data_IF_994311060091
#
_entry.id   IF_994311060091
#
_cell.length_a   1.000
_cell.length_b   1.000
_cell.length_c   1.000
_cell.angle_alpha   90.00
_cell.angle_beta   90.00
_cell.angle_gamma   90.00
#
_symmetry.space_group_name_H-M   'P 1'
#
loop_
_entity.id
_entity.type
_entity.pdbx_description
1 polymer ?
#
# COMPACT_ATOMS: atom_id res chain seq x y z
N UNK A 1 1.35 6.59 8.42
CA UNK A 1 0.28 7.24 8.72
C UNK A 1 -0.84 6.94 7.85
N UNK A 2 -0.78 7.06 6.55
CA UNK A 2 -1.99 6.81 5.59
C UNK A 2 -2.13 4.96 5.73
N UNK A 3 -0.95 4.21 5.72
CA UNK A 3 -1.01 2.54 5.79
C UNK A 3 -1.65 2.30 7.60
N UNK A 4 -2.30 3.07 8.64
CA UNK A 4 -2.88 3.39 9.64
C UNK A 4 -4.50 3.23 9.11
N UNK A 5 -5.03 4.23 8.18
CA UNK A 5 -5.70 4.39 8.07
C UNK A 5 -6.86 3.25 6.85
N UNK A 6 -5.74 2.84 6.06
CA UNK A 6 -5.78 1.81 4.93
C UNK A 6 -6.30 0.24 6.26
N UNK A 7 -5.29 0.23 6.78
CA UNK A 7 -5.30 -0.97 8.32
C UNK A 7 -7.08 -0.70 9.06
N UNK A 8 -7.44 0.29 9.66
CA UNK A 8 -8.20 0.88 9.98
C UNK A 8 -9.47 0.51 9.28
N UNK A 9 -9.46 1.01 8.11
CA UNK A 9 -10.08 0.80 6.88
C UNK A 9 -11.02 -0.41 6.56
N UNK A 10 -10.06 -1.56 6.33
CA UNK A 10 -10.49 -2.94 5.92
C UNK A 10 -11.03 -3.07 7.25
N UNK A 11 -10.32 -3.01 8.25
CA UNK A 11 -10.72 -4.03 9.33
C UNK A 11 -12.27 -3.75 9.66
N UNK A 12 -12.93 -2.34 9.50
CA UNK A 12 -13.95 -1.78 9.82
C UNK A 12 -14.96 -2.29 8.41
N UNK A 13 -14.26 -3.34 7.51
CA UNK A 13 -15.40 -3.48 6.50
C UNK A 13 -15.75 -4.99 6.41
N UNK A 14 -16.89 -5.30 7.16
CA UNK A 14 -17.63 -6.69 6.88
C UNK A 14 -17.56 -7.71 5.59
N UNK A 15 -17.34 -6.81 4.32
CA UNK A 15 -16.67 -7.60 3.57
C UNK A 15 -15.30 -8.16 3.14
N UNK A 16 -14.83 -7.61 4.26
CA UNK A 16 -13.19 -8.06 4.33
C UNK A 16 -12.83 -9.11 5.28
N UNK A 17 -12.41 -9.78 5.06
CA UNK A 17 -11.51 -10.97 6.16
C UNK A 17 -9.71 -10.70 6.10
N UNK A 18 -9.68 -10.08 7.14
CA UNK A 18 -7.92 -9.30 7.37
C UNK A 18 -7.59 -10.88 7.92
N UNK A 19 -7.00 -11.57 6.92
CA UNK A 19 -6.33 -12.64 7.78
C UNK A 19 -4.94 -12.84 8.55
N UNK A 20 -4.21 -11.74 8.31
CA UNK A 20 -2.55 -11.21 8.17
C UNK A 20 -2.29 -9.99 8.13
N UNK A 21 -1.24 -9.52 8.51
CA UNK A 21 -0.38 -8.15 8.46
C UNK A 21 1.08 -8.41 8.24
N UNK A 22 1.80 -8.19 6.88
CA UNK A 22 2.70 -8.19 6.88
C UNK A 22 3.89 -7.01 6.46
N UNK A 23 4.60 -6.77 7.39
CA UNK A 23 5.55 -5.75 7.39
C UNK A 23 6.88 -5.43 6.54
N UNK A 24 7.05 -4.06 6.35
CA UNK A 24 8.18 -4.66 5.64
C UNK A 24 8.59 -2.94 5.83
N UNK A 25 10.21 -2.77 5.92
CA UNK A 25 11.01 -1.21 5.42
C UNK A 25 10.10 -0.35 4.44
N UNK A 26 10.43 0.51 4.41
CA UNK A 26 10.03 2.15 3.63
C UNK A 26 9.62 3.29 4.31
N UNK A 27 8.78 3.90 4.66
CA UNK A 27 8.75 5.10 5.45
C UNK A 27 9.16 4.81 6.97
N UNK A 28 9.16 3.82 7.51
CA UNK A 28 10.07 3.92 8.57
C UNK A 28 10.71 2.22 8.62
N UNK A 29 11.72 2.08 9.56
CA UNK A 29 12.72 0.82 9.84
C UNK A 29 12.00 -0.24 10.19
N UNK A 30 11.64 -1.62 9.69
CA UNK A 30 10.48 -2.68 9.58
C UNK A 30 10.46 -2.40 10.89
N UNK A 31 11.43 -2.60 11.90
CA UNK A 31 11.23 -2.97 13.25
C UNK A 31 10.27 -1.85 13.91
N UNK A 32 10.23 -0.92 13.52
CA UNK A 32 8.99 0.29 13.42
C UNK A 32 7.44 -0.35 12.85
N UNK A 33 7.86 -0.47 12.10
CA UNK A 33 6.44 -0.83 11.08
C UNK A 33 5.90 -2.15 11.81
N UNK A 34 6.60 -2.93 12.32
CA UNK A 34 5.72 -3.96 12.67
C UNK A 34 5.02 -3.73 13.96
N UNK A 35 6.11 -2.94 14.87
CA UNK A 35 5.07 -2.38 16.32
C UNK A 35 4.57 -1.60 16.06
N UNK A 36 4.10 -0.76 15.23
CA UNK A 36 3.01 0.29 15.06
C UNK A 36 1.70 -0.44 14.11
N UNK A 37 1.92 -1.74 13.53
CA UNK A 37 0.62 -2.45 12.74
C UNK A 37 0.33 -3.39 13.66
N UNK A 38 1.19 -3.53 15.12
CA UNK A 38 0.40 -4.53 16.85
C UNK A 38 -0.34 -3.36 16.98
N UNK A 39 0.36 -2.61 16.98
CA UNK A 39 -0.02 -0.76 18.23
C UNK A 39 -1.52 -0.89 17.20
N UNK A 40 -1.90 -0.86 15.94
CA UNK A 40 -3.06 0.02 15.01
C UNK A 40 -3.94 -1.52 15.16
N UNK A 41 -3.40 -2.67 15.23
CA UNK A 41 -4.20 -4.14 15.62
C UNK A 41 -5.08 -3.84 16.94
N UNK A 42 -4.39 -3.55 17.99
CA UNK A 42 -4.35 -3.44 19.58
C UNK A 42 -5.41 -2.50 19.36
N UNK A 43 -5.30 -1.22 18.92
CA UNK A 43 -6.15 0.09 19.28
C UNK A 43 -8.06 -0.35 18.27
N UNK A 44 -7.33 -1.00 17.33
CA UNK A 44 -8.90 -1.74 16.56
C UNK A 44 -9.53 -2.58 17.39
N UNK A 45 -8.89 -3.46 18.25
CA UNK A 45 -9.51 -4.63 19.27
C UNK A 45 -9.42 -5.36 18.42
N UNK A 46 -8.36 -5.98 17.41
CA UNK A 46 -7.75 -6.93 16.75
C UNK A 46 -7.12 -7.75 16.80
N UNK A 47 -6.45 -7.99 17.96
CA UNK A 47 -5.17 -8.49 18.56
C UNK A 47 -5.33 -9.96 17.98
N UNK A 48 -6.22 -10.69 17.10
CA UNK A 48 -5.92 -11.85 17.37
C UNK A 48 -5.56 -11.75 15.67
N UNK A 49 -5.26 -11.25 15.03
CA UNK A 49 -4.71 -10.99 13.65
C UNK A 49 -3.21 -10.65 13.65
N UNK A 50 -2.75 -12.05 13.23
CA UNK A 50 -1.16 -12.02 12.91
C UNK A 50 -0.61 -11.09 12.52
N UNK A 51 0.76 -10.44 13.00
CA UNK A 51 1.59 -9.64 12.19
C UNK A 51 2.85 -10.60 12.40
N UNK A 52 3.53 -10.45 10.65
CA UNK A 52 5.06 -11.49 10.14
C UNK A 52 5.41 -10.23 10.15
N UNK A 53 6.92 -10.19 10.32
CA UNK A 53 7.82 -9.34 10.43
C UNK A 53 8.33 -9.64 9.10
N UNK A 54 8.73 -8.64 8.18
CA UNK A 54 9.24 -8.79 6.83
C UNK A 54 10.63 -8.15 6.16
N UNK A 55 11.08 -7.88 5.15
CA UNK A 55 12.39 -7.53 5.08
C UNK A 55 12.68 -6.02 5.53
N UNK A 56 13.79 -5.92 5.61
CA UNK A 56 14.20 -4.95 6.38
C UNK A 56 15.21 -4.23 5.52
N UNK A 57 15.26 -4.35 3.96
CA UNK A 57 16.25 -3.42 2.56
C UNK A 57 15.71 -4.11 1.32
N UNK A 58 15.66 -3.58 0.48
CA UNK A 58 15.33 -3.95 -0.31
C UNK A 58 16.12 -5.21 -1.04
N UNK A 59 15.75 -5.76 -2.43
CA UNK A 59 16.49 -6.89 -2.89
C UNK A 59 17.92 -6.45 -3.56
N UNK A 60 18.31 -5.45 -4.03
CA UNK A 60 19.31 -5.04 -4.99
C UNK A 60 19.89 -3.69 -4.69
N UNK A 61 19.70 -3.08 -3.77
CA UNK A 61 20.31 -1.46 -3.12
C UNK A 61 19.89 -1.35 -1.94
N UNK A 62 20.67 -0.43 -1.26
CA UNK A 62 20.72 0.05 -0.16
C UNK A 62 19.54 0.33 0.17
N UNK A 63 18.82 0.64 1.59
CA UNK A 63 17.78 1.09 2.18
C UNK A 63 17.69 2.42 2.03
N UNK A 64 17.30 3.47 1.72
CA UNK A 64 17.64 4.70 1.73
C UNK A 64 17.78 5.93 3.19
N UNK A 65 16.74 5.08 4.05
CA UNK A 65 16.33 5.37 5.31
C UNK A 65 15.02 5.69 5.28
N UNK A 66 14.23 5.71 6.80
CA UNK A 66 13.15 6.49 6.43
C UNK A 66 12.94 7.96 6.30
N UNK A 67 11.11 7.59 5.88
CA UNK A 67 10.91 9.16 5.50
C UNK A 67 10.00 9.96 6.69
N UNK A 68 10.93 10.07 8.05
CA UNK A 68 10.81 10.51 9.13
C UNK A 68 9.86 11.63 9.15
N UNK A 69 10.85 12.54 8.30
CA UNK A 69 9.96 13.87 8.00
C UNK A 69 8.53 13.81 7.31
N UNK A 70 8.08 12.84 6.68
CA UNK A 70 6.66 12.90 6.21
C UNK A 70 5.73 11.47 7.56
N UNK A 71 6.52 11.20 7.73
CA UNK A 71 5.63 10.45 8.84
C UNK A 71 6.13 10.68 10.48
N UNK A 72 6.60 11.16 10.99
CA UNK A 72 7.36 11.47 12.55
C UNK A 72 8.58 10.05 12.21
N UNK A 73 9.01 10.28 13.24
CA UNK A 73 10.48 9.63 13.79
C UNK A 73 9.72 7.83 13.96
N UNK A 74 8.74 7.55 14.72
CA UNK A 74 7.98 6.84 15.08
C UNK A 74 6.79 6.22 14.43
N UNK A 75 6.89 6.99 12.92
CA UNK A 75 5.72 6.57 12.01
C UNK A 75 4.33 6.62 12.21
N UNK A 76 4.10 7.56 13.32
CA UNK A 76 2.82 8.38 13.68
C UNK A 76 2.63 9.21 13.90
N UNK A 77 3.17 10.05 13.64
CA UNK A 77 3.51 11.86 13.87
C UNK A 77 4.21 12.05 14.93
N UNK A 78 4.87 11.04 15.58
CA UNK A 78 5.18 11.39 16.97
C UNK A 78 4.58 11.50 18.08
N UNK A 79 3.18 10.71 17.96
CA UNK A 79 2.22 10.58 18.70
C UNK A 79 2.37 9.90 19.56
N UNK A 80 2.70 9.60 20.94
CA UNK A 80 2.39 8.67 22.17
C UNK A 80 1.41 7.37 21.88
N UNK A 81 1.81 6.55 21.81
CA UNK A 81 0.75 5.45 21.59
C UNK A 81 1.28 4.11 22.39
N UNK A 82 0.37 3.23 23.27
CA UNK A 82 0.45 2.15 24.03
C UNK A 82 1.86 1.21 23.28
N UNK A 83 2.59 0.79 23.77
CA UNK A 83 4.01 -0.59 23.70
C UNK A 83 2.72 -1.48 22.93
N UNK A 84 3.22 -2.30 21.56
CA UNK A 84 2.58 -3.27 21.38
C UNK A 84 2.63 -4.70 22.65
N UNK A 85 1.28 -4.79 22.32
CA UNK A 85 0.47 -5.96 23.44
C UNK A 85 1.06 -7.68 23.02
N UNK A 86 1.97 -7.58 22.22
CA UNK A 86 2.45 -8.77 21.88
C UNK A 86 3.49 -8.83 20.70
N UNK A 87 4.33 -10.14 20.96
CA UNK A 87 5.74 -10.07 19.96
C UNK A 87 4.69 -10.43 17.99
N UNK A 88 5.60 -10.17 17.28
CA UNK A 88 5.45 -10.63 16.23
C UNK A 88 4.93 -12.13 15.54
N UNK A 89 4.44 -12.91 14.32
CA UNK A 89 4.37 -13.94 14.23
C UNK A 89 5.81 -14.79 14.20
N UNK A 90 5.98 -15.88 13.93
CA UNK A 90 6.97 -16.12 14.11
C UNK A 90 7.57 -16.24 12.92
N UNK A 91 6.64 -16.59 11.87
CA UNK A 91 7.46 -16.92 10.31
C UNK A 91 7.68 -15.57 10.13
N UNK A 92 8.85 -15.19 9.36
CA UNK A 92 8.68 -14.13 8.63
C UNK A 92 8.18 -14.04 7.54
N UNK A 93 7.46 -12.61 6.97
CA UNK A 93 6.54 -12.06 5.73
C UNK A 93 6.32 -13.28 4.89
N UNK A 94 7.77 -13.63 3.96
CA UNK A 94 7.52 -14.33 2.97
C UNK A 94 7.12 -15.56 2.88
N UNK A 95 7.59 -16.30 3.88
CA UNK A 95 7.40 -17.49 4.50
C UNK A 95 5.43 -17.70 5.11
N UNK A 96 4.99 -16.53 5.54
CA UNK A 96 3.78 -16.27 6.16
C UNK A 96 2.77 -15.79 5.18
N UNK A 97 2.90 -15.22 3.84
CA UNK A 97 2.39 -15.06 2.49
C UNK A 97 2.28 -16.53 2.15
N UNK A 98 3.52 -17.20 1.93
CA UNK A 98 3.39 -18.62 1.06
C UNK A 98 2.75 -19.77 2.10
N UNK A 99 2.50 -19.32 3.26
CA UNK A 99 1.52 -20.95 4.07
C UNK A 99 0.34 -20.19 4.22
N UNK A 100 -0.32 -18.59 4.32
CA UNK A 100 -1.53 -18.24 3.81
C UNK A 100 -2.15 -18.79 2.51
N UNK A 101 -1.56 -18.17 1.62
CA UNK A 101 -1.96 -18.61 0.53
C UNK A 101 -1.74 -20.09 0.01
N UNK A 102 -1.04 -21.08 0.38
CA UNK A 102 -1.49 -22.46 0.61
C UNK A 102 -1.85 -23.20 0.90
N UNK A 103 -2.91 -22.22 2.29
CA UNK A 103 -3.65 -22.81 2.72
C UNK A 103 -4.83 -22.92 2.01
N UNK A 104 -5.08 -21.72 1.20
CA UNK A 104 -6.35 -21.35 0.76
C UNK A 104 -6.57 -20.78 -0.65
N UNK A 105 -5.89 -21.71 -1.51
CA UNK A 105 -5.51 -21.39 -2.83
C UNK A 105 -6.93 -20.73 -3.72
N UNK A 106 -6.36 -19.98 -4.06
CA UNK A 106 -7.71 -18.82 -5.31
C UNK A 106 -8.29 -17.74 -4.39
N UNK A 107 -8.16 -17.80 -2.40
CA UNK A 107 -9.03 -17.36 -1.87
C UNK A 107 -8.48 -16.16 -1.54
N UNK A 108 -7.01 -16.30 -1.24
CA UNK A 108 -6.21 -14.99 -0.50
C UNK A 108 -6.05 -13.95 -1.85
N UNK A 109 -6.33 -12.29 -1.44
CA UNK A 109 -6.34 -11.53 -2.44
C UNK A 109 -5.26 -10.72 -1.62
N UNK A 110 -3.40 -10.35 -2.14
CA UNK A 110 -2.59 -9.32 -1.50
C UNK A 110 -2.88 -7.73 -1.61
N UNK A 111 -2.49 -7.53 -0.96
CA UNK A 111 -3.16 -5.69 -0.84
C UNK A 111 -1.59 -5.11 0.04
N UNK A 112 -0.74 -4.96 -0.95
CA UNK A 112 0.56 -4.64 -0.63
C UNK A 112 0.50 -2.92 -0.89
N UNK A 113 0.93 -2.07 -0.07
CA UNK A 113 0.60 -0.63 0.29
C UNK A 113 2.17 -0.11 1.01
N UNK A 114 3.18 -1.14 0.71
CA UNK A 114 4.13 -0.55 0.78
C UNK A 114 5.37 -1.40 -0.49
N UNK A 115 6.80 -1.44 -0.02
CA UNK A 115 7.53 -1.73 -1.31
C UNK A 115 7.57 -3.41 -1.49
N UNK A 116 7.73 -4.15 -2.68
CA UNK A 116 7.15 -5.27 -2.99
C UNK A 116 7.92 -6.21 -2.22
N UNK A 117 9.00 -6.07 -1.66
CA UNK A 117 10.24 -6.33 -1.30
C UNK A 117 9.38 -8.06 -1.10
N UNK A 118 8.89 -8.25 0.12
CA UNK A 118 8.06 -8.95 0.69
C UNK A 118 7.48 -10.17 -0.19
N UNK A 119 6.90 -9.61 -1.38
CA UNK A 119 6.00 -10.50 -2.16
C UNK A 119 6.87 -11.06 -3.30
N UNK A 120 7.83 -10.31 -3.73
CA UNK A 120 9.10 -10.74 -5.05
C UNK A 120 9.46 -11.98 -3.50
N UNK A 121 10.36 -11.67 -2.78
CA UNK A 121 10.60 -12.60 -1.88
C UNK A 121 10.13 -14.04 -1.76
N UNK A 122 8.59 -14.10 -1.33
CA UNK A 122 7.55 -15.13 -1.28
C UNK A 122 7.32 -15.95 -2.60
N UNK A 123 7.67 -15.25 -4.12
CA UNK A 123 7.45 -15.47 -5.43
C UNK A 123 8.55 -16.52 -5.61
N UNK A 124 9.90 -15.65 -5.41
CA UNK A 124 10.96 -16.38 -5.88
C UNK A 124 11.04 -17.27 -4.58
N UNK A 125 10.50 -17.77 -3.74
CA UNK A 125 11.25 -19.08 -2.59
C UNK A 125 9.70 -20.26 -3.22
N UNK A 126 8.77 -19.89 -3.63
CA UNK A 126 7.54 -20.41 -4.58
C UNK A 126 6.85 -19.93 -5.68
N UNK A 127 7.59 -20.62 -6.90
CA UNK A 127 7.84 -20.13 -7.87
C UNK A 127 5.89 -19.60 -8.47
N UNK A 128 5.20 -21.12 -7.81
CA UNK A 128 3.93 -20.84 -8.42
C UNK A 128 2.89 -20.41 -7.47
N UNK A 129 3.51 -19.51 -6.45
CA UNK A 129 2.66 -19.03 -5.54
C UNK A 129 1.39 -18.04 -6.14
N UNK A 130 1.66 -17.40 -7.29
CA UNK A 130 0.63 -16.14 -8.10
C UNK A 130 -0.22 -16.97 -8.66
N UNK A 131 0.03 -18.23 -9.10
CA UNK A 131 -1.06 -19.18 -9.98
C UNK A 131 -2.29 -19.68 -8.36
N UNK A 132 -2.19 -19.60 -7.55
CA UNK A 132 -2.88 -19.81 -6.01
C UNK A 132 -3.25 -18.58 -5.46
N UNK A 133 -3.06 -17.41 -5.64
CA UNK A 133 -3.65 -15.81 -5.58
C UNK A 133 -5.08 -15.66 -5.91
N UNK A 134 -5.63 -15.36 -5.66
CA UNK A 134 -6.86 -14.64 -5.81
C UNK A 134 -6.95 -13.14 -6.90
N UNK A 135 -5.90 -12.38 -6.59
CA UNK A 135 -5.40 -11.52 -7.32
C UNK A 135 -4.35 -10.56 -5.91
N UNK A 136 -3.71 -9.16 -6.50
CA UNK A 136 -3.11 -8.50 -5.56
C UNK A 136 -4.16 -6.91 -6.36
N UNK A 137 -4.03 -6.28 -5.00
CA UNK A 137 -4.12 -4.64 -5.35
C UNK A 137 -3.15 -4.10 -4.79
N UNK A 138 -2.12 -3.46 -5.53
CA UNK A 138 -1.24 -2.62 -5.13
C UNK A 138 -1.45 -1.40 -5.22
N UNK A 139 -0.74 -1.01 -4.12
CA UNK A 139 -0.90 0.62 -3.89
C UNK A 139 0.67 1.16 -4.41
N UNK A 140 0.89 1.80 -5.85
CA UNK A 140 2.04 1.96 -6.10
C UNK A 140 2.20 2.10 -7.70
N UNK A 141 3.62 2.33 -7.56
CA UNK A 141 3.36 3.21 -9.21
C UNK A 141 2.51 4.53 -9.90
N UNK A 142 3.16 4.30 -10.92
CA UNK A 142 2.97 5.98 -11.64
C UNK A 142 2.82 5.81 -13.21
N UNK A 143 1.77 5.15 -13.71
CA UNK A 143 2.02 4.86 -15.29
C UNK A 143 1.82 5.96 -16.22
N UNK A 144 1.02 7.03 -16.07
CA UNK A 144 0.75 8.02 -17.21
C UNK A 144 1.23 9.58 -15.89
N UNK A 145 1.32 9.60 -15.15
CA UNK A 145 1.90 10.78 -14.60
C UNK A 145 3.36 11.38 -13.55
N UNK A 146 3.49 11.92 -13.33
CA UNK A 146 4.91 11.93 -12.37
C UNK A 146 5.38 11.08 -11.22
N UNK A 147 5.86 10.90 -11.04
CA UNK A 147 6.50 10.63 -9.84
C UNK A 147 6.27 11.61 -8.41
N UNK A 148 6.25 10.70 -7.04
CA UNK A 148 6.34 11.37 -5.80
C UNK A 148 7.42 11.71 -5.06
N UNK A 149 8.32 10.51 -4.87
CA UNK A 149 9.58 10.45 -4.33
C UNK A 149 10.93 10.84 -5.53
N UNK A 150 10.65 10.61 -7.09
CA UNK A 150 11.34 11.65 -8.16
C UNK A 150 10.45 11.65 -9.15
N UNK A 151 11.09 12.42 -9.94
CA UNK A 151 10.13 13.06 -10.85
C UNK A 151 9.59 11.67 -12.15
N UNK A 152 10.39 10.51 -11.99
CA UNK A 152 10.02 9.52 -12.64
C UNK A 152 9.13 8.50 -12.09
N UNK A 153 9.47 7.96 -10.70
CA UNK A 153 8.95 6.71 -9.48
C UNK A 153 8.25 7.40 -8.73
N UNK A 154 6.95 6.71 -8.44
CA UNK A 154 6.52 6.57 -6.99
C UNK A 154 7.37 5.92 -5.15
N UNK A 155 7.05 6.66 -4.37
CA UNK A 155 7.93 6.06 -3.79
C UNK A 155 8.00 4.25 -2.79
N UNK A 156 6.60 3.73 -3.10
CA UNK A 156 6.69 2.44 -2.81
C UNK A 156 7.79 1.62 -4.19
N UNK A 157 7.53 2.12 -5.06
CA UNK A 157 8.18 1.12 -6.77
C UNK A 157 9.79 1.88 -6.51
N UNK A 158 10.26 2.92 -6.34
CA UNK A 158 11.66 3.36 -6.02
C UNK A 158 12.48 3.13 -4.61
N UNK A 159 11.49 2.46 -3.65
CA UNK A 159 12.29 1.86 -2.78
C UNK A 159 12.58 0.09 -3.06
N UNK A 160 12.31 -0.16 -3.95
CA UNK A 160 12.75 -1.78 -4.61
C UNK A 160 11.91 -2.09 -6.07
N UNK A 161 12.31 -1.25 -7.22
CA UNK A 161 12.39 -1.36 -8.34
C UNK A 161 12.41 -3.10 -8.50
N UNK A 162 13.10 -3.67 -8.12
CA UNK A 162 13.62 -5.04 -8.71
C UNK A 162 12.52 -5.70 -8.08
N UNK A 163 12.04 -5.96 -7.05
CA UNK A 163 10.70 -6.90 -6.33
C UNK A 163 9.74 -6.25 -7.16
N UNK A 164 9.37 -4.96 -6.91
CA UNK A 164 8.45 -4.32 -8.06
C UNK A 164 8.25 -4.76 -9.83
N UNK A 165 9.46 -5.11 -10.41
CA UNK A 165 9.46 -5.95 -11.54
C UNK A 165 9.20 -7.16 -11.56
N UNK A 166 9.42 -7.86 -10.76
CA UNK A 166 8.92 -8.93 -10.41
C UNK A 166 7.78 -9.48 -10.40
N UNK A 167 7.17 -8.64 -9.09
CA UNK A 167 5.49 -8.70 -8.73
C UNK A 167 5.04 -8.06 -10.11
N UNK A 168 5.02 -6.80 -11.31
CA UNK A 168 4.51 -7.02 -11.92
C UNK A 168 4.34 -7.77 -13.02
N UNK A 169 5.26 -8.93 -13.18
CA UNK A 169 5.36 -9.53 -13.81
C UNK A 169 4.69 -10.83 -13.69
N UNK A 170 4.17 -11.03 -12.71
CA UNK A 170 3.69 -12.40 -12.09
C UNK A 170 2.19 -12.61 -13.18
N UNK A 171 2.67 -13.85 -12.80
CA UNK A 171 0.59 -14.98 -13.70
C UNK A 171 -0.27 -15.04 -12.95
N UNK A 172 -0.86 -14.17 -12.28
CA UNK A 172 -2.18 -13.90 -11.80
C UNK A 172 -2.60 -12.56 -11.76
N UNK A 173 -4.18 -11.94 -11.10
CA UNK A 173 -4.70 -10.55 -11.86
C UNK A 173 -3.86 -9.68 -10.51
N UNK A 174 -3.68 -8.62 -11.40
CA UNK A 174 -3.44 -7.30 -10.58
C UNK A 174 -3.72 -6.32 -11.38
N UNK A 175 -4.32 -5.56 -9.98
CA UNK A 175 -4.62 -4.02 -9.88
C UNK A 175 -3.49 -3.18 -9.37
N UNK A 176 -2.98 -1.96 -10.18
CA UNK A 176 -2.21 -1.21 -9.63
C UNK A 176 -3.16 0.46 -9.56
N UNK A 177 -3.14 0.95 -8.27
CA UNK A 177 -3.63 2.04 -7.55
C UNK A 177 -2.56 2.68 -7.61
N UNK A 178 -2.22 3.50 -8.85
CA UNK A 178 -0.93 4.51 -8.73
C UNK A 178 -1.08 5.64 -8.31
N UNK A 179 -0.10 6.92 -8.84
CA UNK A 179 -0.37 8.20 -8.21
C UNK A 179 -1.69 8.87 -9.27
N UNK A 180 -1.85 8.11 -10.47
CA UNK A 180 -2.58 8.34 -11.68
C UNK A 180 -4.33 8.36 -11.29
N UNK A 181 -4.43 7.58 -9.68
CA UNK A 181 -5.35 8.10 -9.32
C UNK A 181 -5.09 8.69 -7.71
N UNK A 182 -4.12 8.06 -7.25
CA UNK A 182 -4.50 8.33 -5.64
C UNK A 182 -3.94 9.97 -5.43
N UNK A 183 -3.27 10.65 -6.01
CA UNK A 183 -3.17 11.73 -5.97
C UNK A 183 -4.39 12.95 -6.53
N UNK A 184 -5.27 12.51 -6.79
CA UNK A 184 -6.72 12.72 -7.24
C UNK A 184 -7.87 12.31 -6.04
N UNK A 185 -7.45 11.31 -5.38
CA UNK A 185 -8.18 11.50 -3.86
C UNK A 185 -7.62 11.99 -2.94
N UNK A 186 -8.64 12.92 -2.48
CA UNK A 186 -8.29 14.05 -1.80
C UNK A 186 -9.37 14.02 0.00
N UNK A 187 -8.61 13.83 0.84
CA UNK A 187 -9.84 14.20 1.85
C UNK A 187 -9.26 15.31 2.70
N UNK A 188 -10.23 16.26 2.35
CA UNK A 188 -9.89 18.03 2.89
C UNK A 188 -9.86 17.84 4.60
N UNK A 189 -9.16 19.34 4.35
CA UNK A 189 -9.24 19.60 6.13
C UNK A 189 -9.93 19.75 6.87
N UNK A 190 -10.97 19.88 6.41
CA UNK A 190 -12.69 19.94 6.98
C UNK A 190 -12.86 18.24 6.87
N UNK A 191 -12.72 17.65 6.50
CA UNK A 191 -13.10 15.99 6.76
C UNK A 191 -12.03 15.14 7.79
N UNK A 192 -10.80 15.52 8.18
CA UNK A 192 -10.21 15.40 8.37
C UNK A 192 -9.99 15.70 9.86
N UNK A 193 -10.45 17.35 10.25
CA UNK A 193 -11.21 18.14 11.16
C UNK A 193 -12.78 17.00 11.71
N UNK A 194 -13.26 16.64 11.00
CA UNK A 194 -14.38 16.10 11.20
C UNK A 194 -14.27 14.88 11.94
N UNK A 195 -13.53 13.98 11.87
CA UNK A 195 -13.15 12.60 12.44
C UNK A 195 -12.95 12.88 13.80
N UNK A 196 -12.04 14.00 14.56
CA UNK A 196 -11.96 14.23 15.85
C UNK A 196 -13.36 14.09 16.43
N UNK A 197 -15.24 14.57 15.90
CA UNK A 197 -16.25 14.05 16.44
C UNK A 197 -16.73 12.86 16.63
N UNK A 198 -15.71 11.30 16.04
CA UNK A 198 -16.65 10.31 15.98
C UNK A 198 -15.80 9.78 17.19
N UNK A 199 -16.72 8.58 18.24
CA UNK A 199 -16.02 8.42 19.80
C UNK A 199 -15.75 6.87 19.51
N UNK A 200 -14.69 6.59 18.57
CA UNK A 200 -13.53 5.31 19.25
C UNK A 200 -12.29 5.54 18.90
N UNK A 201 -11.54 4.72 19.33
CA UNK A 201 -10.24 4.32 19.55
C UNK A 201 -9.49 4.80 17.98
N UNK A 202 -10.28 4.35 17.05
CA UNK A 202 -9.75 4.02 15.87
C UNK A 202 -9.61 5.81 15.40
N UNK A 203 -10.72 6.52 15.36
CA UNK A 203 -10.60 7.54 14.99
C UNK A 203 -9.83 8.73 15.60
N UNK A 204 -10.23 8.67 17.09
CA UNK A 204 -9.02 9.05 18.31
C UNK A 204 -7.73 9.01 17.57
N UNK A 205 -7.19 8.23 17.41
CA UNK A 205 -5.79 7.92 16.93
C UNK A 205 -5.84 8.69 15.31
N UNK A 206 -6.38 8.72 14.61
CA UNK A 206 -6.44 8.99 13.18
C UNK A 206 -6.73 10.91 13.38
N UNK A 207 -7.28 11.03 14.80
CA UNK A 207 -7.45 12.73 14.09
C UNK A 207 -6.38 13.34 15.06
N UNK A 208 -5.10 12.15 15.43
CA UNK A 208 -4.26 12.85 16.00
C UNK A 208 -3.13 12.96 15.27
N UNK A 209 -3.26 11.87 14.19
CA UNK A 209 -1.77 11.64 13.41
C UNK A 209 -1.73 12.26 11.92
N UNK A 210 -3.23 12.52 11.23
CA UNK A 210 -3.46 13.10 10.37
C UNK A 210 -3.44 14.76 10.07
N UNK A 211 -3.53 15.17 11.28
CA UNK A 211 -2.91 16.90 10.93
C UNK A 211 -1.21 17.12 10.44
N UNK A 212 -0.47 16.16 11.10
CA UNK A 212 0.59 16.16 11.31
C UNK A 212 0.94 16.24 9.21
N UNK A 213 0.33 15.16 8.58
CA UNK A 213 0.21 14.08 7.43
C UNK A 213 -0.18 15.55 6.56
N UNK A 214 -0.80 16.40 6.99
CA UNK A 214 -1.80 17.30 6.12
C UNK A 214 -0.92 18.95 5.92
N UNK A 215 -0.16 18.69 6.90
CA UNK A 215 0.84 19.97 7.25
C UNK A 215 2.00 19.70 6.27
N UNK A 216 2.77 18.57 6.32
CA UNK A 216 3.62 18.26 5.51
C UNK A 216 3.01 18.24 4.10
N UNK A 217 1.76 18.05 3.68
CA UNK A 217 0.92 18.35 1.87
C UNK A 217 1.06 19.52 1.90
N UNK A 218 0.64 20.58 3.23
CA UNK A 218 0.53 21.53 2.95
C UNK A 218 2.11 22.63 2.87
N UNK A 219 2.64 22.17 3.41
CA UNK A 219 4.31 22.96 3.62
C UNK A 219 4.66 22.30 2.12
N UNK A 220 4.73 21.27 1.15
CA UNK A 220 5.42 21.40 -0.04
C UNK A 220 4.31 21.36 -1.08
N UNK A 221 3.35 22.57 -1.34
CA UNK A 221 2.53 23.03 -1.87
C UNK A 221 1.80 21.61 -2.38
N UNK A 222 1.01 20.95 -1.46
CA UNK A 222 -0.05 20.12 -1.83
C UNK A 222 -1.59 20.61 -1.34
N UNK A 223 -2.73 19.69 -2.21
CA UNK A 223 -3.65 20.63 -1.49
C UNK A 223 -3.83 20.85 0.17
N UNK A 224 -5.17 21.55 0.47
CA UNK A 224 -5.72 21.37 1.51
C UNK A 224 -6.53 20.09 1.67
N UNK A 225 -5.60 19.20 2.31
CA UNK A 225 -6.26 17.95 3.16
C UNK A 225 -4.93 17.02 2.57
N UNK A 226 -5.50 16.10 2.45
CA UNK A 226 -4.29 15.01 2.20
C UNK A 226 -4.39 13.94 1.24
N UNK A 227 -3.31 13.53 -0.10
CA UNK A 227 -3.59 12.20 -0.27
C UNK A 227 -4.33 10.75 0.33
N UNK A 228 -5.11 10.22 -0.41
CA UNK A 228 -5.43 9.28 0.19
C UNK A 228 -4.88 8.06 -0.67
N UNK A 229 -3.62 7.78 -0.40
CA UNK A 229 -2.63 6.40 -1.03
C UNK A 229 -3.17 5.24 -0.77
N UNK A 230 -2.49 4.79 0.16
CA UNK A 230 -3.37 3.66 0.54
C UNK A 230 -4.49 3.37 0.84
N UNK A 231 -5.23 3.68 1.42
CA UNK A 231 -6.91 3.60 1.59
C UNK A 231 -7.48 3.28 0.29
N UNK A 232 -7.08 3.98 -1.08
CA UNK A 232 -7.57 3.69 -2.39
C UNK A 232 -7.83 2.33 -2.88
N UNK A 233 -6.49 1.23 -2.02
CA UNK A 233 -6.48 0.01 -2.19
C UNK A 233 -8.16 -0.72 -1.82
N UNK A 234 -8.34 -0.41 -0.72
CA UNK A 234 -8.96 -0.95 0.18
C UNK A 234 -10.75 -0.67 -1.04
N UNK A 235 -10.77 1.08 -1.01
CA UNK A 235 -12.32 1.32 -1.54
C UNK A 235 -11.75 1.17 -3.00
N UNK A 236 -11.13 0.03 -3.79
CA UNK A 236 -10.92 -0.60 -4.86
C UNK A 236 -11.50 -1.85 -4.72
N UNK A 237 -11.29 -2.72 -3.93
CA UNK A 237 -11.94 -3.65 -3.64
C UNK A 237 -13.55 -4.07 -2.88
N UNK A 238 -13.84 -2.47 -2.30
CA UNK A 238 -15.33 -2.59 -1.88
C UNK A 238 -16.24 -1.92 -2.91
N UNK A 239 -15.58 -1.01 -3.71
CA UNK A 239 -16.39 -0.18 -4.78
C UNK A 239 -15.63 0.09 -6.00
N UNK A 240 -15.29 -0.97 -7.10
CA UNK A 240 -14.50 -1.14 -7.85
C UNK A 240 -15.42 0.25 -9.02
N UNK A 241 -16.77 0.16 -8.94
CA UNK A 241 -17.38 0.86 -10.02
C UNK A 241 -17.29 2.05 -9.71
N UNK A 242 -16.28 3.03 -8.99
CA UNK A 242 -16.05 3.93 -9.04
C UNK A 242 -14.72 4.58 -9.53
N UNK A 243 -14.23 2.87 -10.21
CA UNK A 243 -12.55 3.56 -10.96
C UNK A 243 -12.91 3.24 -12.63
N UNK A 244 -11.92 3.94 -12.99
CA UNK A 244 -12.11 3.63 -14.43
C UNK A 244 -10.51 2.92 -15.01
N UNK A 245 -10.48 2.24 -15.70
CA UNK A 245 -8.61 1.56 -15.75
C UNK A 245 -8.73 1.19 -17.17
N UNK A 246 -7.15 0.78 -17.34
CA UNK A 246 -6.95 0.31 -18.84
C UNK A 246 -6.20 -0.97 -18.70
N UNK A 247 -5.77 -1.52 -19.30
CA UNK A 247 -4.89 -3.11 -19.32
C UNK A 247 -3.82 -2.91 -20.52
N UNK A 248 -2.62 -3.30 -19.53
CA UNK A 248 -1.63 -3.26 -20.09
C UNK A 248 -0.13 -4.32 -19.27
N UNK A 249 0.72 -4.85 -20.07
CA UNK A 249 2.00 -5.06 -19.54
C UNK A 249 2.52 -3.94 -19.14
N UNK A 250 3.46 -4.49 -17.86
CA UNK A 250 3.88 -3.04 -16.86
C UNK A 250 5.14 -3.63 -16.76
N UNK A 251 6.40 -3.15 -17.18
CA UNK A 251 8.01 -3.04 -16.80
C UNK A 251 8.22 -1.79 -15.68
N UNK A 252 8.76 -2.16 -14.72
CA UNK A 252 9.17 -1.40 -14.20
C UNK A 252 11.04 -0.81 -14.04
N UNK A 253 11.47 0.21 -14.16
CA UNK A 253 12.97 0.54 -14.89
C UNK A 253 13.84 0.32 -13.65
N UNK A 254 14.58 -0.38 -13.76
CA UNK A 254 16.07 -0.89 -12.58
C UNK A 254 16.82 -0.78 -12.79
N UNK A 255 17.09 0.08 -14.07
CA UNK A 255 18.40 0.99 -14.55
C UNK A 255 18.58 1.89 -13.43
N UNK A 256 20.36 2.21 -13.31
CA UNK A 256 21.00 3.26 -12.51
C UNK A 256 20.79 4.54 -13.21
N UNK A 257 19.93 5.23 -13.58
CA UNK A 257 19.77 6.46 -14.46
C UNK A 257 18.01 7.22 -13.44
N UNK A 258 18.05 8.35 -14.22
CA UNK A 258 17.47 9.30 -13.89
C UNK A 258 15.56 8.85 -13.96
N UNK A 259 15.58 7.41 -15.12
CA UNK A 259 13.85 6.53 -14.62
C UNK A 259 14.09 5.63 -13.70
N UNK A 260 14.83 5.37 -13.07
CA UNK A 260 14.88 4.38 -12.00
C UNK A 260 13.58 4.49 -11.52
N UNK A 261 12.75 3.13 -11.02
CA UNK A 261 11.56 3.27 -10.33
C UNK A 261 10.50 3.71 -11.30
N UNK A 262 10.78 4.31 -12.53
CA UNK A 262 9.12 4.40 -13.59
C UNK A 262 8.33 2.68 -13.61
N UNK A 263 7.03 2.98 -13.89
CA UNK A 263 6.22 1.98 -14.41
C UNK A 263 5.88 2.10 -15.86
N UNK A 264 6.44 1.46 -16.30
CA UNK A 264 6.57 1.47 -17.97
C UNK A 264 4.86 0.80 -18.31
N UNK A 265 3.92 1.34 -18.64
CA UNK A 265 3.11 0.27 -19.34
C UNK A 265 3.51 0.48 -20.94
N UNK A 266 3.05 -0.29 -21.54
CA UNK A 266 3.09 -0.51 -22.87
C UNK A 266 1.99 -0.32 -23.72
N UNK A 267 1.52 0.63 -24.10
CA UNK A 267 0.43 0.92 -24.90
C UNK A 267 -0.05 0.97 -26.29
N UNK A 268 1.14 0.30 -26.64
CA UNK A 268 0.78 0.01 -28.48
C UNK A 268 1.09 -1.54 -28.76
N UNK A 269 0.33 -2.44 -28.99
CA UNK A 269 0.69 -3.53 -29.87
C UNK A 269 1.86 -3.67 -30.45
N UNK A 270 2.42 -3.19 -31.26
CA UNK A 270 3.24 -3.30 -32.03
C UNK A 270 4.82 -3.34 -30.65
N UNK A 271 4.52 -2.59 -29.55
CA UNK A 271 5.30 -2.32 -28.66
C UNK A 271 5.58 -3.94 -27.72
N UNK A 272 4.19 -4.17 -27.58
CA UNK A 272 4.48 -5.43 -26.67
C UNK A 272 5.39 -6.79 -26.86
N UNK A 273 6.10 -6.97 -27.86
CA UNK A 273 7.72 -7.70 -28.23
C UNK A 273 8.65 -7.27 -27.57
N UNK A 274 10.03 -8.06 -27.32
CA UNK A 274 11.12 -7.38 -26.49
C UNK A 274 10.62 -7.35 -24.66
N UNK A 275 11.48 -6.24 -24.14
CA UNK A 275 11.46 -6.20 -22.30
C UNK A 275 9.71 -6.45 -22.12
N UNK A 276 8.25 -6.55 -22.92
CA UNK A 276 7.10 -6.67 -22.26
C UNK A 276 7.24 -7.64 -22.63
N UNK A 277 7.41 -8.60 -23.43
CA UNK A 277 7.26 -10.00 -24.36
C UNK A 277 6.93 -11.29 -22.96
N UNK A 278 5.67 -11.76 -23.24
CA UNK A 278 5.40 -12.58 -22.41
C UNK A 278 4.84 -12.33 -20.92
N UNK A 279 4.87 -10.68 -20.76
CA UNK A 279 3.89 -10.47 -19.39
C UNK A 279 2.13 -10.28 -19.53
N UNK A 280 1.66 -10.62 -18.62
CA UNK A 280 0.41 -10.44 -18.75
C UNK A 280 -0.13 -8.81 -18.41
N UNK A 281 -1.21 -8.75 -19.24
CA UNK A 281 -1.89 -7.28 -19.13
C UNK A 281 -2.27 -6.92 -17.73
N UNK A 282 -2.03 -6.07 -16.95
CA UNK A 282 -2.41 -5.89 -15.54
C UNK A 282 -3.35 -4.38 -15.70
N UNK A 283 -4.18 -4.64 -14.99
CA UNK A 283 -5.46 -3.44 -14.51
C UNK A 283 -4.85 -2.45 -13.85
N UNK A 284 -4.72 -0.85 -14.57
CA UNK A 284 -3.94 -0.20 -14.10
C UNK A 284 -5.37 1.17 -14.14
N UNK A 285 -5.26 1.64 -13.19
CA UNK A 285 -6.48 2.55 -12.68
C UNK A 285 -6.32 3.74 -12.98
N UNK A 286 -7.04 4.58 -13.78
CA UNK A 286 -6.38 5.56 -14.45
C UNK A 286 -7.47 7.24 -13.73
N UNK A 287 -8.62 6.83 -13.40
CA UNK A 287 -9.73 7.46 -13.50
C UNK A 287 -10.31 6.95 -11.63
N UNK A 288 -10.92 7.90 -11.13
CA UNK A 288 -11.34 7.62 -9.70
C UNK A 288 -12.67 8.58 -9.39
N UNK A 289 -13.82 8.28 -8.81
CA UNK A 289 -14.66 8.96 -8.36
C UNK A 289 -14.48 9.45 -6.71
N UNK A 290 -13.26 10.20 -6.46
CA UNK A 290 -12.74 10.48 -5.51
C UNK A 290 -13.58 10.97 -4.49
N UNK A 291 -15.08 11.46 -4.59
CA UNK A 291 -15.42 11.97 -3.37
C UNK A 291 -16.28 10.71 -2.65
N UNK A 292 -17.50 9.94 -3.40
CA UNK A 292 -17.41 8.64 -3.37
C UNK A 292 -16.43 7.98 -2.84
N UNK A 293 -15.30 7.56 -2.70
CA UNK A 293 -14.18 6.68 -1.98
C UNK A 293 -13.91 7.39 -1.10
N UNK A 294 -13.71 8.88 -0.44
CA UNK A 294 -13.35 9.39 0.85
C UNK A 294 -14.61 9.48 1.26
N UNK A 295 -15.77 9.87 0.99
CA UNK A 295 -16.95 9.45 1.69
C UNK A 295 -17.37 7.76 2.17
N UNK A 296 -17.08 6.95 1.26
CA UNK A 296 -16.79 5.50 1.64
C UNK A 296 -15.87 5.70 3.00
N UNK A 297 -14.57 5.64 2.62
CA UNK A 297 -14.27 5.35 4.05
C UNK A 297 -14.12 6.26 5.30
N UNK A 298 -14.50 7.43 5.31
CA UNK A 298 -15.31 8.01 6.41
C UNK A 298 -16.45 7.42 6.75
N UNK A 299 -17.01 7.13 6.75
CA UNK A 299 -18.07 6.05 7.01
C UNK A 299 -17.90 5.02 8.08
N UNK A 300 -16.59 3.70 7.40
CA UNK A 300 -16.03 2.83 8.14
C UNK A 300 -15.46 3.68 9.01
N UNK A 301 -15.14 4.45 9.25
CA UNK A 301 -14.34 5.41 10.57
C UNK A 301 -15.77 5.31 11.31
N UNK A 302 -16.58 5.35 11.34
CA UNK A 302 -17.63 5.40 11.93
C UNK A 302 -18.59 4.35 12.79
N UNK A 303 -18.11 3.28 12.07
CA UNK A 303 -18.39 1.78 12.80
C UNK A 303 -17.76 1.25 14.05
N UNK A 304 -18.95 0.70 15.02
CA UNK A 304 -17.92 0.69 16.40
C UNK A 304 -17.13 -0.59 16.25
#
# INVERSE_FOLDING_TARGET
>A
IDDAMAIFYALASPELDVVGLTTVFGNAHVDVCTDNAIRILDIAGRADVPVARGAARPLAMQYRGPADYVHGVNGLADVAVPLPSRAPHALAAAHFIIEQVMAAPGEITLVPIGPLTNIALAMLLQPDLPQHLAGMVIMGGNAFVPGNASPAAEANILNDPEAADIVFGADCPIVMCGLDVTERTIMSSEQIAGIASIDNDRARLAAQILPYYRDFHLSHGGPDGIHVHDSTCISYLLAPQHYRAVHHPVRVDCGQHVGRGKTWPTTRHALAEGPWGGRRAITILTEVDAAAVVALELSRLTVA
#
